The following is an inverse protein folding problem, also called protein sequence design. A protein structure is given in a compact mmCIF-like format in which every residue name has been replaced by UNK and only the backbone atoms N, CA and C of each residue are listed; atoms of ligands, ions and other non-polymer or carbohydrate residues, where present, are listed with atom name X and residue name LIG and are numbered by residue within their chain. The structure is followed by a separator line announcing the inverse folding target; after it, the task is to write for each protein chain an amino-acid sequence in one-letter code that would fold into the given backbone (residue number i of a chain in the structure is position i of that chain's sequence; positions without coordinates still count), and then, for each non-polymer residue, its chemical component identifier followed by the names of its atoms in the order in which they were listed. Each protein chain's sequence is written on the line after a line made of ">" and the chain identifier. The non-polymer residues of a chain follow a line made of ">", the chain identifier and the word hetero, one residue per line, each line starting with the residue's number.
data_IF_737599382442
#
_entry.id   IF_737599382442
#
_cell.length_a   1.000
_cell.length_b   1.000
_cell.length_c   1.000
_cell.angle_alpha   90.00
_cell.angle_beta   90.00
_cell.angle_gamma   90.00
#
_symmetry.space_group_name_H-M   'P 1'
#
loop_
_entity.id
_entity.type
_entity.pdbx_description
1 polymer ?
#
# COMPACT_ATOMS: atom_id res chain seq x y z
N UNK A 1 -8.21 -11.40 10.35
CA UNK A 1 -7.28 -11.56 9.19
C UNK A 1 -7.64 -10.35 8.54
N UNK A 2 -6.82 -9.44 8.02
CA UNK A 2 -6.85 -8.31 7.52
C UNK A 2 -7.79 -7.38 6.75
N UNK A 3 -8.77 -8.75 5.96
CA UNK A 3 -9.72 -8.42 5.25
C UNK A 3 -9.39 -7.95 4.07
N UNK A 4 -8.32 -8.07 3.07
CA UNK A 4 -7.66 -7.43 2.03
C UNK A 4 -6.65 -8.11 1.92
N UNK A 5 -6.36 -8.06 -0.10
CA UNK A 5 -4.94 -8.36 -0.34
C UNK A 5 -4.69 -7.39 -1.53
N UNK A 6 -3.80 -7.59 -1.96
CA UNK A 6 -3.13 -6.89 -3.45
C UNK A 6 -1.96 -7.41 -4.19
N UNK A 7 -2.18 -7.19 -5.57
CA UNK A 7 -0.72 -7.85 -6.69
C UNK A 7 0.41 -6.56 -6.32
N UNK A 8 1.43 -6.93 -6.29
CA UNK A 8 2.95 -6.53 -6.22
C UNK A 8 3.85 -6.14 -7.10
N UNK A 9 4.34 -5.71 -8.22
CA UNK A 9 5.74 -6.08 -8.81
C UNK A 9 6.65 -7.27 -8.15
N UNK A 10 6.91 -8.18 -9.51
CA UNK A 10 7.37 -9.31 -8.99
C UNK A 10 8.84 -9.08 -8.57
N UNK A 11 9.52 -8.21 -8.84
CA UNK A 11 10.92 -7.74 -8.55
C UNK A 11 10.63 -6.89 -6.99
N UNK A 12 9.27 -6.67 -6.35
CA UNK A 12 9.66 -6.10 -4.80
C UNK A 12 9.93 -7.45 -4.18
N UNK A 13 10.90 -6.77 -2.83
CA UNK A 13 10.74 -7.96 -1.86
C UNK A 13 10.42 -7.36 -0.68
N UNK A 14 9.94 -7.67 0.27
CA UNK A 14 9.49 -7.14 1.35
C UNK A 14 9.63 -7.68 3.19
N UNK A 15 9.82 -6.63 3.99
CA UNK A 15 9.54 -7.42 5.12
C UNK A 15 8.67 -6.69 5.75
N UNK A 16 7.65 -7.09 6.42
CA UNK A 16 6.26 -7.04 6.81
C UNK A 16 6.45 -7.00 8.18
N UNK A 17 5.94 -5.85 8.86
CA UNK A 17 5.28 -5.66 10.35
C UNK A 17 4.30 -5.34 10.47
N UNK A 18 3.37 -6.16 11.56
CA UNK A 18 1.92 -6.02 12.02
C UNK A 18 1.76 -5.42 13.30
N UNK A 19 1.24 -4.22 13.61
CA UNK A 19 1.15 -3.55 15.02
C UNK A 19 -0.76 -3.72 15.19
N UNK A 20 -1.14 -4.00 16.09
CA UNK A 20 -2.38 -4.71 16.47
C UNK A 20 -2.55 -3.27 17.47
N UNK A 21 -3.63 -2.42 17.94
CA UNK A 21 -3.94 -2.02 18.89
C UNK A 21 -5.29 -2.48 19.51
N UNK A 22 -5.45 -2.26 20.24
CA UNK A 22 -6.76 -2.90 21.05
C UNK A 22 -8.46 -2.08 21.13
N UNK A 23 -7.62 -0.78 21.11
CA UNK A 23 -8.65 0.69 21.30
C UNK A 23 -8.04 1.87 21.38
N UNK A 24 -8.69 2.24 19.85
CA UNK A 24 -9.59 1.62 19.08
C UNK A 24 -9.22 0.70 18.01
N UNK A 25 -9.69 -0.47 17.67
CA UNK A 25 -9.32 -1.35 17.24
C UNK A 25 -8.58 -1.21 15.95
N UNK A 26 -7.11 -1.52 15.51
CA UNK A 26 -6.74 -1.18 14.47
C UNK A 26 -5.46 -1.94 13.99
N UNK A 27 -5.09 -2.41 12.97
CA UNK A 27 -4.44 -3.34 12.43
C UNK A 27 -3.15 -2.18 11.28
N UNK A 28 -2.28 -1.88 11.64
CA UNK A 28 -1.22 -1.53 10.74
C UNK A 28 0.02 -2.50 10.68
N UNK A 29 -0.34 -2.60 9.23
CA UNK A 29 0.54 -3.11 8.37
C UNK A 29 2.01 -2.55 8.05
N UNK A 30 3.00 -2.19 8.15
CA UNK A 30 4.24 -2.03 7.53
C UNK A 30 4.91 -2.56 6.53
N UNK A 31 5.47 -2.53 5.40
CA UNK A 31 6.02 -3.07 4.57
C UNK A 31 7.35 -2.01 3.90
N UNK A 32 8.52 -2.97 4.37
CA UNK A 32 9.61 -2.36 4.37
C UNK A 32 10.43 -2.54 2.77
N UNK A 33 9.55 -1.93 1.35
CA UNK A 33 9.87 -2.75 0.49
C UNK A 33 11.47 -2.83 -0.26
N UNK A 34 12.06 -3.45 -0.83
CA UNK A 34 13.50 -3.56 -1.85
C UNK A 34 13.22 -3.89 -3.35
N UNK A 35 13.08 -2.69 -4.05
CA UNK A 35 13.27 -3.43 -5.56
C UNK A 35 14.46 -4.41 -5.84
N UNK A 36 14.52 -5.70 -5.53
CA UNK A 36 15.74 -6.59 -6.25
C UNK A 36 15.32 -7.03 -7.92
N UNK A 37 15.12 -6.41 -8.76
CA UNK A 37 15.88 -6.88 -10.10
C UNK A 37 17.20 -7.52 -10.46
N UNK A 38 18.13 -8.23 -9.96
CA UNK A 38 18.99 -8.37 -10.62
C UNK A 38 19.19 -10.10 -10.43
N UNK A 39 19.14 -10.18 -11.99
CA UNK A 39 19.22 -11.96 -12.44
C UNK A 39 20.59 -12.33 -12.80
N UNK A 40 20.87 -13.18 -12.78
CA UNK A 40 22.08 -13.94 -13.05
C UNK A 40 21.77 -14.65 -14.48
N UNK A 41 21.98 -14.10 -15.63
CA UNK A 41 21.80 -14.61 -16.92
C UNK A 41 22.48 -16.28 -16.86
N UNK A 42 21.66 -17.55 -17.62
CA UNK A 42 22.73 -18.77 -17.96
C UNK A 42 23.90 -18.35 -18.98
N UNK A 43 24.69 -18.21 -18.68
CA UNK A 43 25.91 -18.34 -19.73
C UNK A 43 26.31 -19.99 -20.25
N UNK A 44 27.10 -20.04 -21.19
CA UNK A 44 27.60 -21.40 -21.24
C UNK A 44 28.72 -21.77 -20.20
N UNK A 45 29.00 -23.24 -20.20
CA UNK A 45 30.25 -23.95 -19.60
C UNK A 45 31.50 -23.08 -19.60
N UNK A 46 32.15 -22.70 -19.31
CA UNK A 46 33.34 -21.71 -18.90
C UNK A 46 33.33 -20.43 -18.90
N UNK A 47 32.52 -19.79 -19.18
CA UNK A 47 31.62 -18.24 -18.30
C UNK A 47 31.43 -18.24 -17.21
N UNK A 48 31.70 -17.00 -16.67
CA UNK A 48 31.45 -16.35 -15.13
C UNK A 48 30.06 -15.69 -15.91
N UNK A 49 28.96 -15.85 -15.46
CA UNK A 49 27.83 -14.96 -15.24
C UNK A 49 27.80 -13.76 -14.41
N UNK A 50 27.69 -12.33 -15.18
CA UNK A 50 27.34 -11.42 -14.10
C UNK A 50 26.17 -10.89 -13.76
N UNK A 51 25.45 -10.33 -12.69
CA UNK A 51 24.27 -9.92 -12.49
C UNK A 51 24.20 -8.89 -13.30
N UNK A 52 22.81 -8.91 -13.93
CA UNK A 52 22.25 -7.67 -14.28
C UNK A 52 21.53 -7.14 -13.71
N UNK A 53 21.06 -6.06 -12.95
CA UNK A 53 19.96 -5.50 -12.43
C UNK A 53 19.61 -4.32 -12.97
N UNK A 54 18.01 -4.22 -12.54
CA UNK A 54 17.57 -3.05 -13.18
C UNK A 54 18.02 -1.66 -12.83
N UNK A 55 17.40 -0.38 -13.40
CA UNK A 55 17.89 1.23 -12.46
C UNK A 55 17.60 1.14 -11.41
N UNK A 56 16.22 0.54 -11.10
CA UNK A 56 16.04 0.47 -9.54
C UNK A 56 16.19 -0.02 -8.40
N UNK A 57 17.43 -1.38 -8.79
CA UNK A 57 17.83 -2.23 -7.86
C UNK A 57 18.27 -1.74 -6.70
N UNK A 58 18.20 -2.52 -5.42
CA UNK A 58 18.62 -1.86 -4.43
C UNK A 58 17.74 -0.85 -3.55
N UNK A 59 16.83 0.02 -4.34
CA UNK A 59 16.08 1.07 -4.13
C UNK A 59 15.09 0.69 -2.91
N UNK A 60 14.69 1.23 -1.67
CA UNK A 60 13.98 1.49 -0.73
C UNK A 60 12.79 2.32 -0.73
N UNK A 61 11.61 1.55 -0.17
CA UNK A 61 10.52 2.26 -0.03
C UNK A 61 9.48 1.70 1.20
N UNK A 62 9.11 2.91 2.17
CA UNK A 62 7.87 2.38 2.77
C UNK A 62 6.46 2.38 2.95
N UNK A 63 5.60 1.15 2.47
CA UNK A 63 4.13 1.22 2.13
C UNK A 63 3.72 1.10 3.90
N UNK A 64 2.68 1.47 4.16
CA UNK A 64 1.89 1.53 5.48
C UNK A 64 0.29 1.48 5.00
N UNK A 65 0.03 0.45 5.73
CA UNK A 65 -1.43 0.29 5.73
C UNK A 65 -2.16 -0.54 7.20
N UNK A 66 -3.32 0.80 7.15
CA UNK A 66 -3.90 1.07 8.51
C UNK A 66 -4.86 0.47 8.40
N UNK A 67 -5.78 -0.79 8.75
CA UNK A 67 -6.96 -1.30 8.80
C UNK A 67 -7.63 -0.65 10.45
N UNK A 68 -8.68 -0.02 9.87
CA UNK A 68 -9.98 0.22 11.21
C UNK A 68 -11.35 -0.23 11.08
N UNK A 69 -11.68 -0.35 11.99
CA UNK A 69 -13.00 -1.06 11.79
C UNK A 69 -13.58 -0.08 11.58
N UNK A 70 -14.63 0.03 10.84
CA UNK A 70 -15.99 0.79 9.95
C UNK A 70 -16.82 1.13 11.29
N UNK A 71 -17.18 0.32 11.90
CA UNK A 71 -18.60 0.68 12.92
C UNK A 71 -19.90 0.46 12.07
N UNK A 72 -21.04 1.61 12.30
CA UNK A 72 -21.65 1.95 11.86
C UNK A 72 -21.64 2.99 10.66
N UNK A 73 -20.20 3.11 10.02
CA UNK A 73 -20.10 4.11 9.02
C UNK A 73 -20.61 4.11 7.47
N UNK A 74 -21.78 4.75 7.47
CA UNK A 74 -22.23 4.46 5.86
C UNK A 74 -21.62 5.06 4.63
N UNK A 75 -20.84 6.33 4.82
CA UNK A 75 -20.08 6.58 3.47
C UNK A 75 -18.77 6.78 4.29
N UNK A 76 -17.79 7.29 3.63
CA UNK A 76 -16.28 7.34 4.08
C UNK A 76 -16.10 8.79 4.47
N UNK A 77 -17.29 9.88 4.33
CA UNK A 77 -17.11 11.24 4.76
C UNK A 77 -17.45 10.89 6.55
N UNK A 78 -18.45 10.11 6.96
CA UNK A 78 -19.39 9.79 7.99
C UNK A 78 -17.83 9.57 9.04
N UNK A 79 -17.59 8.49 8.57
CA UNK A 79 -16.51 7.77 8.86
C UNK A 79 -14.97 8.66 9.64
N UNK A 80 -14.81 9.36 8.72
CA UNK A 80 -13.71 10.62 8.55
C UNK A 80 -13.76 11.69 10.08
N UNK A 81 -14.94 12.30 9.82
CA UNK A 81 -15.19 13.37 10.79
C UNK A 81 -15.30 12.57 12.04
N UNK A 82 -16.05 11.26 12.14
CA UNK A 82 -16.00 10.83 13.74
C UNK A 82 -14.66 10.06 14.12
N UNK A 83 -13.76 9.50 13.28
CA UNK A 83 -12.45 9.11 13.82
C UNK A 83 -10.86 9.99 13.75
N UNK A 84 -11.48 10.97 12.71
CA UNK A 84 -10.26 12.19 12.84
C UNK A 84 -10.26 12.94 13.02
N UNK A 85 -9.15 13.56 14.16
CA UNK A 85 -9.66 14.81 14.69
C UNK A 85 -7.80 15.53 14.17
N UNK A 86 -8.05 16.83 13.80
CA UNK A 86 -8.64 17.22 12.99
C UNK A 86 -9.05 16.53 11.99
N UNK A 87 -10.17 16.88 10.94
CA UNK A 87 -10.51 16.40 10.04
C UNK A 87 -9.71 16.50 8.72
N UNK A 88 -9.55 15.44 7.84
CA UNK A 88 -8.34 16.00 7.08
C UNK A 88 -9.79 16.81 5.98
N UNK A 89 -8.91 17.63 5.23
CA UNK A 89 -9.79 18.41 3.41
C UNK A 89 -10.18 17.30 2.55
N UNK A 90 -11.30 17.23 2.45
CA UNK A 90 -11.55 16.66 1.08
C UNK A 90 -10.66 16.33 -0.05
N UNK A 91 -10.45 15.02 -0.37
CA UNK A 91 -9.41 14.59 -1.23
C UNK A 91 -10.14 14.26 -2.84
N UNK A 92 -9.62 13.89 -3.64
CA UNK A 92 -9.71 13.77 -4.79
C UNK A 92 -10.39 11.75 -4.73
N UNK A 93 -11.80 12.04 -5.25
CA UNK A 93 -12.23 10.84 -5.34
C UNK A 93 -11.54 10.20 -6.45
N UNK A 94 -11.03 8.08 -5.78
CA UNK A 94 -10.90 7.14 -6.96
C UNK A 94 -11.48 5.98 -6.51
N UNK A 95 -11.04 5.49 -7.90
CA UNK A 95 -11.38 3.75 -7.85
C UNK A 95 -10.25 3.43 -7.33
N UNK A 96 -10.81 2.61 -6.68
CA UNK A 96 -9.83 1.35 -5.59
C UNK A 96 -10.32 0.14 -5.22
N UNK A 97 -9.62 -0.97 -6.35
CA UNK A 97 -9.82 -2.22 -5.61
C UNK A 97 -11.79 -2.46 -5.97
N UNK A 98 -12.05 -2.79 -4.89
CA UNK A 98 -13.44 -3.37 -4.98
C UNK A 98 -14.34 -2.75 -3.86
N UNK A 99 -13.46 -1.18 -3.38
CA UNK A 99 -14.15 -0.45 -2.14
C UNK A 99 -15.41 0.47 -2.68
N UNK A 100 -16.27 0.39 -1.67
CA UNK A 100 -17.61 1.11 -1.42
C UNK A 100 -17.38 2.90 -1.95
N UNK A 101 -16.34 3.23 -1.51
CA UNK A 101 -15.66 4.38 -1.46
C UNK A 101 -14.86 4.73 -1.40
N UNK A 102 -13.53 5.14 -2.15
CA UNK A 102 -12.40 5.99 -1.85
C UNK A 102 -11.97 7.02 -2.08
N UNK A 103 -10.71 7.72 -1.56
CA UNK A 103 -10.15 9.39 -2.39
C UNK A 103 -8.74 9.59 -1.80
N UNK A 104 -8.64 10.14 -2.84
CA UNK A 104 -7.23 10.49 -2.31
C UNK A 104 -6.66 12.44 -2.02
N UNK A 105 -6.42 11.90 -0.34
CA UNK A 105 -6.11 13.24 0.36
C UNK A 105 -4.99 14.13 -0.14
N UNK A 106 -5.33 15.14 0.31
CA UNK A 106 -4.15 16.16 -0.42
C UNK A 106 -2.76 15.75 0.53
N UNK A 107 -2.96 14.99 1.44
CA UNK A 107 -1.09 14.65 2.03
C UNK A 107 -0.80 13.29 1.40
N UNK A 108 -1.48 13.30 -0.11
CA UNK A 108 -1.13 11.80 -0.57
C UNK A 108 -1.69 10.86 -0.27
N UNK A 109 -1.76 10.28 0.96
CA UNK A 109 -2.37 9.11 1.87
C UNK A 109 -4.30 8.40 0.79
N UNK A 110 -4.56 7.36 0.78
CA UNK A 110 -5.65 6.52 -0.07
C UNK A 110 -6.20 6.23 1.51
N UNK A 111 -7.63 6.20 0.76
CA UNK A 111 -8.43 5.98 2.15
C UNK A 111 -9.55 5.69 1.16
N UNK A 112 -9.77 4.01 2.21
CA UNK A 112 -11.40 3.82 0.80
C UNK A 112 -12.12 3.18 2.34
N UNK A 113 -13.34 3.18 2.45
CA UNK A 113 -14.35 2.72 3.09
C UNK A 113 -15.05 1.47 2.29
N UNK A 114 -14.67 0.17 2.81
CA UNK A 114 -14.72 -1.31 2.28
C UNK A 114 -16.12 -1.40 2.89
N UNK A 115 -16.61 -2.86 2.59
CA UNK A 115 -17.69 -3.84 3.34
C UNK A 115 -17.82 -3.35 4.72
N UNK A 116 -16.67 -3.62 5.39
CA UNK A 116 -16.17 -4.36 6.87
C UNK A 116 -15.30 -3.15 7.65
N UNK A 117 -14.89 -2.88 6.61
CA UNK A 117 -13.23 -1.51 7.33
C UNK A 117 -13.03 -0.59 6.77
N UNK A 118 -12.18 0.31 7.28
CA UNK A 118 -11.30 1.63 6.53
C UNK A 118 -10.16 1.03 6.71
N UNK A 119 -9.57 1.20 4.50
CA UNK A 119 -8.07 1.16 5.02
C UNK A 119 -7.64 2.20 4.58
N UNK A 120 -6.45 2.40 4.93
CA UNK A 120 -5.73 3.65 4.52
C UNK A 120 -4.46 3.32 4.23
N UNK A 121 -3.71 3.62 2.74
CA UNK A 121 -2.89 3.28 2.36
C UNK A 121 -1.74 4.81 2.42
N UNK A 122 -0.60 4.62 2.92
CA UNK A 122 0.60 5.49 2.97
C UNK A 122 1.72 4.96 2.30
N UNK A 123 2.30 5.48 1.46
CA UNK A 123 3.46 5.29 0.91
C UNK A 123 4.37 6.49 1.10
N UNK A 124 5.49 5.86 1.57
CA UNK A 124 6.67 7.16 1.90
C UNK A 124 7.48 6.75 0.74
N UNK A 125 7.53 8.00 -0.58
CA UNK A 125 8.47 7.74 -1.70
C UNK A 125 9.52 9.14 -1.64
N UNK A 126 10.26 8.75 -1.82
CA UNK A 126 11.03 10.34 -2.16
C UNK A 126 12.47 9.68 -1.40
N UNK A 127 13.27 11.02 -2.11
CA UNK A 127 14.94 11.34 -1.58
C UNK A 127 15.67 10.48 -1.84
N UNK A 128 15.83 9.74 -3.58
CA UNK A 128 16.39 8.47 -3.69
C UNK A 128 15.51 7.00 -3.48
N UNK A 129 14.58 7.11 -3.17
CA UNK A 129 13.84 6.05 -2.42
C UNK A 129 13.36 5.63 -3.87
N UNK A 130 12.81 4.22 -3.72
CA UNK A 130 12.02 3.86 -4.68
C UNK A 130 10.27 4.30 -4.87
N UNK A 131 9.95 4.36 -6.39
CA UNK A 131 8.88 5.19 -6.48
C UNK A 131 7.75 4.34 -6.06
N UNK A 132 6.72 4.15 -5.34
CA UNK A 132 6.00 3.24 -4.55
C UNK A 132 4.32 3.64 -5.27
N UNK A 133 4.16 5.23 -5.27
CA UNK A 133 3.69 5.95 -5.64
C UNK A 133 2.86 5.72 -6.96
N UNK A 134 3.64 5.60 -7.88
CA UNK A 134 3.48 5.58 -9.53
C UNK A 134 3.52 3.81 -9.48
N UNK A 135 4.43 3.00 -8.87
CA UNK A 135 4.02 1.73 -9.00
C UNK A 135 2.58 1.07 -8.28
N UNK A 136 1.96 1.61 -7.16
CA UNK A 136 1.03 1.15 -6.37
C UNK A 136 -0.23 1.93 -7.28
N UNK A 137 -0.25 3.22 -7.92
CA UNK A 137 -1.26 4.01 -8.73
C UNK A 137 -1.83 2.86 -9.69
N UNK A 138 -0.71 2.02 -10.57
CA UNK A 138 -1.13 1.27 -11.82
C UNK A 138 -1.48 0.05 -10.94
N UNK A 139 -1.93 -0.08 -9.94
CA UNK A 139 -2.12 -1.35 -9.40
C UNK A 139 -3.71 -1.32 -8.42
N UNK A 140 -3.90 -0.48 -8.02
CA UNK A 140 -5.50 0.24 -7.42
C UNK A 140 -5.91 -0.97 -7.44
N UNK A 141 -6.43 -1.51 -9.18
CA UNK A 141 -7.27 -2.25 -9.20
C UNK A 141 -7.53 -3.70 -8.74
N UNK A 142 -6.37 -3.99 -8.69
CA UNK A 142 -5.50 -5.56 -7.74
C UNK A 142 -6.08 -5.44 -6.06
N UNK A 143 -6.72 -4.54 -5.69
CA UNK A 143 -7.19 -4.58 -4.39
C UNK A 143 -8.08 -5.59 -4.22
N UNK A 144 -8.20 -6.13 -3.64
CA UNK A 144 -9.54 -7.19 -2.74
C UNK A 144 -9.56 -6.86 -1.45
N UNK A 145 -10.94 -6.12 -1.37
CA UNK A 145 -11.45 -5.96 0.48
C UNK A 145 -12.13 -7.15 0.15
N UNK A 146 -12.01 -8.01 1.44
CA UNK A 146 -12.90 -9.25 1.85
C UNK A 146 -13.99 -8.38 2.49
N UNK A 147 -15.22 -9.12 1.86
CA UNK A 147 -17.03 -8.97 2.61
C UNK A 147 -16.71 -9.32 3.59
#
# INVERSE_FOLDING_TARGET
>A
MAGWGFCYPATWKYNLRAQSVVSPPELDLVFDITDVPCTTPSVPAGQTARPVCATNAGLFGLMVVYTYERGEATSLSQWIQSNTNPAPSPGETISWGNAKEAMKLPSGRRIALTPTHVVILELRSGAGNLDLEAAMAQRLDTWKFLT
#
